data_IF_818860873547
#
_entry.id   IF_818860873547
#
_cell.length_a   1.000
_cell.length_b   1.000
_cell.length_c   1.000
_cell.angle_alpha   90.00
_cell.angle_beta   90.00
_cell.angle_gamma   90.00
#
_symmetry.space_group_name_H-M   'P 1'
#
loop_
_entity.id
_entity.type
_entity.pdbx_description
1 polymer ?
#
# COMPACT_ATOMS: atom_id res chain seq x y z
N UNK A 1 -10.19 -8.25 -2.44
CA UNK A 1 -10.94 -7.93 -1.89
C UNK A 1 -11.07 -7.00 -1.16
N UNK A 2 -11.09 -5.94 -0.53
CA UNK A 2 -11.02 -5.16 1.09
C UNK A 2 -11.79 -5.98 1.94
N UNK A 3 -12.81 -6.71 1.66
CA UNK A 3 -13.69 -7.50 2.51
C UNK A 3 -12.82 -9.00 3.12
N UNK A 4 -12.16 -9.07 2.52
CA UNK A 4 -10.85 -10.23 2.62
C UNK A 4 -10.18 -9.91 3.95
N UNK A 5 -9.43 -8.80 3.51
CA UNK A 5 -8.92 -7.96 4.67
C UNK A 5 -9.49 -7.97 5.83
N UNK A 6 -10.33 -7.10 5.69
CA UNK A 6 -11.53 -7.18 7.21
C UNK A 6 -12.05 -8.34 7.94
N UNK A 7 -12.36 -9.26 7.06
CA UNK A 7 -12.58 -10.60 7.50
C UNK A 7 -11.37 -11.56 8.16
N UNK A 8 -10.05 -11.03 7.85
CA UNK A 8 -9.19 -12.08 8.39
C UNK A 8 -8.60 -11.20 9.56
N UNK A 9 -8.91 -9.86 9.80
CA UNK A 9 -8.65 -9.19 10.74
C UNK A 9 -9.30 -9.56 12.01
N UNK A 10 -10.78 -9.20 11.58
CA UNK A 10 -12.01 -9.40 12.48
C UNK A 10 -11.61 -11.38 13.00
N UNK A 11 -11.31 -11.93 11.87
CA UNK A 11 -10.99 -13.29 12.69
C UNK A 11 -9.50 -13.87 13.63
N UNK A 12 -8.43 -12.35 13.63
CA UNK A 12 -7.59 -12.33 14.48
C UNK A 12 -7.88 -12.05 15.51
N UNK A 13 -8.59 -10.98 15.55
CA UNK A 13 -9.42 -10.39 16.87
C UNK A 13 -10.20 -11.21 17.28
N UNK A 14 -10.86 -12.50 17.24
CA UNK A 14 -11.92 -13.52 17.42
C UNK A 14 -10.80 -14.39 18.32
N UNK A 15 -9.99 -14.73 17.56
CA UNK A 15 -8.95 -15.98 17.80
C UNK A 15 -7.85 -15.28 19.17
N UNK A 16 -7.81 -14.42 19.06
CA UNK A 16 -6.72 -13.63 20.26
C UNK A 16 -7.76 -13.39 21.44
N UNK A 17 -9.13 -12.97 20.95
CA UNK A 17 -9.97 -13.19 22.20
C UNK A 17 -10.60 -14.73 23.06
N UNK A 18 -10.27 -15.81 22.55
CA UNK A 18 -10.18 -16.63 22.88
C UNK A 18 -9.13 -17.47 23.34
N UNK A 19 -7.51 -16.87 23.07
CA UNK A 19 -6.13 -16.80 23.99
C UNK A 19 -6.01 -17.70 22.93
N UNK A 20 -6.07 -18.06 21.87
CA UNK A 20 -5.40 -18.33 20.89
C UNK A 20 -4.45 -18.17 20.28
N UNK A 21 -3.45 -17.38 21.04
CA UNK A 21 -2.33 -16.76 20.14
C UNK A 21 -1.27 -16.72 19.20
N UNK A 22 -1.16 -18.02 19.13
CA UNK A 22 -0.65 -18.45 17.73
C UNK A 22 -1.22 -18.40 16.37
N UNK A 23 -2.84 -18.86 16.27
CA UNK A 23 -3.65 -18.99 15.31
C UNK A 23 -3.93 -17.07 15.03
N UNK A 24 -4.29 -16.56 16.25
CA UNK A 24 -4.34 -15.08 15.96
C UNK A 24 -3.04 -14.69 15.10
N UNK A 25 -1.62 -14.80 15.56
CA UNK A 25 -0.92 -14.19 14.81
C UNK A 25 -0.39 -14.54 13.52
N UNK A 26 -0.91 -15.83 13.20
CA UNK A 26 -1.44 -16.67 11.55
C UNK A 26 -2.37 -15.65 10.91
N UNK A 27 -3.57 -15.20 11.54
CA UNK A 27 -4.43 -14.57 11.01
C UNK A 27 -4.10 -12.95 10.43
N UNK A 28 -3.00 -12.98 11.47
CA UNK A 28 -2.71 -11.15 11.15
C UNK A 28 -1.06 -11.69 10.18
N UNK A 29 -0.56 -12.09 10.03
CA UNK A 29 0.36 -12.35 9.02
C UNK A 29 -0.41 -12.58 7.82
N UNK A 30 -1.35 -13.61 7.79
CA UNK A 30 -2.73 -13.40 6.23
C UNK A 30 -3.02 -12.95 5.86
N UNK A 31 -3.58 -11.36 7.27
CA UNK A 31 -4.03 -10.35 6.57
C UNK A 31 -3.11 -9.53 6.14
N UNK A 32 -1.91 -9.29 6.38
CA UNK A 32 -0.71 -8.41 6.21
C UNK A 32 -0.40 -9.04 4.44
N UNK A 33 -0.37 -10.30 4.56
CA UNK A 33 0.04 -10.29 2.92
C UNK A 33 -1.38 -10.11 2.08
N UNK A 34 -2.75 -10.26 2.40
CA UNK A 34 -3.77 -10.18 1.38
C UNK A 34 -3.60 -8.43 1.66
N UNK A 35 -3.19 -7.53 2.55
CA UNK A 35 -3.22 -6.13 2.43
C UNK A 35 -2.00 -5.47 1.48
N UNK A 36 -0.71 -6.10 1.10
CA UNK A 36 0.21 -6.10 0.53
C UNK A 36 -0.29 -6.16 -0.85
N UNK A 37 -0.77 -7.75 -0.91
CA UNK A 37 -0.99 -8.21 -2.04
C UNK A 37 -2.43 -7.00 -3.35
N UNK A 38 -3.40 -6.84 -2.29
CA UNK A 38 -4.23 -5.94 -2.74
C UNK A 38 -3.44 -4.24 -2.97
N UNK A 39 -2.45 -3.94 -2.41
CA UNK A 39 -1.97 -2.65 -2.11
C UNK A 39 -1.34 -2.69 -4.11
N UNK A 40 -0.09 -3.73 -3.84
CA UNK A 40 0.49 -3.96 -4.82
C UNK A 40 -1.08 -4.20 -6.71
N UNK A 41 -1.51 -4.88 -6.46
CA UNK A 41 -2.65 -5.07 -7.38
C UNK A 41 -3.36 -3.54 -7.75
N UNK A 42 -3.96 -2.94 -6.83
CA UNK A 42 -4.19 -1.33 -7.24
C UNK A 42 -3.29 -0.37 -7.47
N UNK A 43 -2.24 -0.53 -6.85
CA UNK A 43 -1.06 0.34 -7.84
C UNK A 43 -0.77 -0.31 -9.05
N UNK A 44 -0.63 -1.39 -9.42
CA UNK A 44 -0.01 -2.02 -10.62
C UNK A 44 -1.17 -1.55 -11.73
N UNK A 45 -2.76 -1.08 -11.33
CA UNK A 45 -3.62 -0.52 -12.19
C UNK A 45 -2.94 0.69 -13.02
N UNK A 46 -2.98 0.08 -14.72
CA UNK A 46 -2.22 1.31 -15.44
C UNK A 46 -3.74 2.35 -15.42
N UNK A 47 -5.08 2.25 -14.66
CA UNK A 47 -5.82 3.24 -14.52
C UNK A 47 -6.12 3.83 -13.36
N UNK A 48 -5.50 3.38 -12.48
CA UNK A 48 -5.42 4.21 -11.15
C UNK A 48 -4.72 4.55 -10.27
N UNK A 49 -3.82 3.43 -10.36
CA UNK A 49 -2.35 3.66 -9.44
C UNK A 49 -1.27 4.64 -10.15
N UNK A 50 -1.18 4.38 -10.88
CA UNK A 50 -0.17 5.44 -11.24
C UNK A 50 -0.31 6.97 -11.80
N UNK A 51 -2.05 7.06 -11.73
CA UNK A 51 -2.81 8.09 -11.97
C UNK A 51 -2.52 9.18 -10.73
N UNK A 52 -2.45 8.36 -9.78
CA UNK A 52 -2.33 9.29 -7.91
C UNK A 52 -1.84 10.08 -7.96
N UNK A 53 -2.28 11.13 -7.30
CA UNK A 53 -1.49 12.46 -7.64
C UNK A 53 -0.35 12.96 -6.65
N UNK A 54 -0.31 11.94 -5.73
CA UNK A 54 0.89 11.55 -4.91
C UNK A 54 1.97 11.05 -5.22
N UNK A 55 1.72 9.94 -6.48
CA UNK A 55 2.34 8.99 -6.49
C UNK A 55 3.50 10.20 -8.10
N UNK A 56 4.70 10.43 -7.69
CA UNK A 56 5.60 11.13 -8.32
C UNK A 56 6.15 9.84 -9.12
N UNK A 57 5.27 9.87 -10.32
CA UNK A 57 6.02 8.78 -11.78
C UNK A 57 7.30 9.72 -12.62
N UNK A 58 7.12 10.93 -12.61
CA UNK A 58 8.64 11.81 -13.10
C UNK A 58 9.48 11.99 -12.43
N UNK A 59 10.66 11.61 -12.08
CA UNK A 59 12.29 11.95 -12.00
C UNK A 59 12.06 13.46 -11.97
N UNK A 60 12.35 14.00 -10.90
CA UNK A 60 12.77 15.42 -11.53
C UNK A 60 14.44 15.48 -12.44
N UNK A 61 13.45 16.15 -13.35
CA UNK A 61 14.54 16.50 -14.47
C UNK A 61 15.87 17.00 -13.88
N UNK A 62 16.37 16.85 -13.80
CA UNK A 62 17.81 17.51 -13.10
C UNK A 62 18.40 17.72 -14.80
N UNK A 63 18.00 19.28 -14.68
CA UNK A 63 18.71 20.57 -15.67
C UNK A 63 19.81 21.37 -14.96
N UNK A 64 21.07 21.14 -15.51
CA UNK A 64 22.54 21.26 -15.39
C UNK A 64 22.36 22.48 -15.97
N UNK A 65 21.86 23.24 -17.02
CA UNK A 65 21.31 24.33 -17.54
C UNK A 65 20.49 25.14 -16.82
N UNK A 66 19.53 25.02 -15.70
CA UNK A 66 18.59 25.59 -14.92
C UNK A 66 19.48 27.02 -14.11
N UNK A 67 20.46 27.71 -14.58
CA UNK A 67 20.52 29.51 -13.47
C UNK A 67 21.00 29.73 -14.73
N UNK A 68 20.43 30.41 -16.37
CA UNK A 68 20.48 31.40 -17.08
C UNK A 68 19.24 32.05 -17.32
N UNK A 69 18.08 32.05 -16.42
CA UNK A 69 17.11 33.20 -16.59
C UNK A 69 16.83 33.53 -15.63
N UNK A 70 17.15 34.90 -15.35
CA UNK A 70 16.31 36.27 -14.81
C UNK A 70 17.44 36.80 -14.23
N UNK A 71 17.56 38.04 -14.41
CA UNK A 71 18.08 39.37 -13.49
C UNK A 71 18.92 40.14 -14.80
N UNK A 72 18.50 40.81 -14.46
CA UNK A 72 19.01 42.93 -15.45
C UNK A 72 19.18 42.30 -16.84
#
# INVERSE_FOLDING_TARGET
>A
MMAAVFASLTLALGLGWVGRTREALAAIAVCLGLAIWLFLFEIYSPEYGFRMPWISTEAPLFDPAGDRRGSA
#
